data_IF_407805454931
#
_entry.id   IF_407805454931
#
_cell.length_a   1.000
_cell.length_b   1.000
_cell.length_c   1.000
_cell.angle_alpha   90.00
_cell.angle_beta   90.00
_cell.angle_gamma   90.00
#
_symmetry.space_group_name_H-M   'P 1'
#
loop_
_entity.id
_entity.type
_entity.pdbx_description
1 polymer ?
#
# COMPACT_ATOMS: atom_id res chain seq x y z
N UNK A 1 -9.68 -10.91 -5.71
CA UNK A 1 -10.57 -10.17 -6.72
C UNK A 1 -9.76 -9.98 -7.88
N UNK A 2 -9.52 -10.62 -9.03
CA UNK A 2 -8.30 -10.51 -10.02
C UNK A 2 -8.51 -9.55 -10.89
N UNK A 3 -7.37 -9.21 -11.39
CA UNK A 3 -7.31 -7.39 -12.71
C UNK A 3 -6.35 -7.64 -13.51
N UNK A 4 -6.31 -7.69 -14.67
CA UNK A 4 -4.84 -7.31 -15.65
C UNK A 4 -5.16 -6.13 -15.92
N UNK A 5 -3.61 -4.91 -15.74
CA UNK A 5 -3.40 -3.84 -16.20
C UNK A 5 -2.61 -4.03 -17.88
N UNK A 6 -2.75 -3.60 -18.86
CA UNK A 6 -2.03 -3.09 -20.08
C UNK A 6 -2.00 -1.51 -19.65
N UNK A 7 -2.65 -0.53 -19.54
CA UNK A 7 -2.33 0.53 -19.44
C UNK A 7 -2.40 1.53 -18.03
N UNK A 8 -1.92 2.78 -18.11
CA UNK A 8 -1.76 3.36 -16.69
C UNK A 8 -3.35 3.74 -16.20
N UNK A 9 -4.48 4.01 -17.00
CA UNK A 9 -5.59 4.17 -16.99
C UNK A 9 -6.05 3.09 -16.39
N UNK A 10 -5.83 1.90 -16.43
CA UNK A 10 -6.59 0.79 -16.12
C UNK A 10 -6.79 0.83 -14.26
N UNK A 11 -5.38 1.08 -13.80
CA UNK A 11 -5.18 1.74 -12.63
C UNK A 11 -6.40 2.37 -11.68
N UNK A 12 -7.06 3.21 -12.64
CA UNK A 12 -8.11 4.21 -12.26
C UNK A 12 -9.52 3.47 -11.74
N UNK A 13 -9.85 2.37 -12.58
CA UNK A 13 -10.45 0.96 -12.81
C UNK A 13 -10.45 0.29 -11.41
N UNK A 14 -9.15 -0.77 -11.23
CA UNK A 14 -9.15 -1.05 -10.40
C UNK A 14 -9.22 -0.34 -8.84
N UNK A 15 -8.56 0.80 -8.88
CA UNK A 15 -8.76 1.97 -7.38
C UNK A 15 -10.66 1.88 -7.33
N UNK A 16 -11.18 2.18 -8.42
CA UNK A 16 -12.54 2.33 -7.94
C UNK A 16 -12.97 1.12 -7.60
N UNK A 17 -12.79 -0.11 -8.09
CA UNK A 17 -13.52 -1.04 -7.81
C UNK A 17 -13.16 -1.45 -6.03
N UNK A 18 -11.79 -0.96 -5.57
CA UNK A 18 -11.12 -1.49 -4.80
C UNK A 18 -11.57 -0.34 -3.31
N UNK A 19 -11.55 0.52 -3.66
CA UNK A 19 -12.01 1.39 -2.60
C UNK A 19 -13.47 0.94 -1.92
N UNK A 20 -14.56 0.63 -2.42
CA UNK A 20 -15.68 0.21 -1.80
C UNK A 20 -15.22 -1.16 -1.07
N UNK A 21 -14.64 -2.02 -1.05
CA UNK A 21 -14.18 -3.19 -0.50
C UNK A 21 -13.00 -2.70 0.76
N UNK A 22 -12.77 -1.67 0.65
CA UNK A 22 -11.83 -1.47 2.24
C UNK A 22 -12.67 -0.84 3.13
N UNK A 23 -12.47 -2.39 4.39
CA UNK A 23 -13.34 -2.22 5.66
C UNK A 23 -12.16 -1.99 6.87
N UNK A 24 -11.02 -2.25 6.40
CA UNK A 24 -9.78 -1.96 7.23
C UNK A 24 -9.16 -1.17 6.77
N UNK A 25 -8.12 -0.47 8.02
CA UNK A 25 -7.24 0.54 8.23
C UNK A 25 -5.68 0.02 7.92
N UNK A 26 -5.52 -1.29 7.31
CA UNK A 26 -3.99 -1.74 7.06
C UNK A 26 -4.46 -2.65 5.82
N UNK A 27 -3.40 -1.92 4.90
CA UNK A 27 -3.64 -2.71 3.65
C UNK A 27 -1.91 -2.83 2.68
N UNK A 28 -1.92 -4.02 2.62
CA UNK A 28 -0.41 -4.76 2.30
C UNK A 28 -0.35 -4.70 0.40
N UNK A 29 0.85 -4.68 0.32
CA UNK A 29 1.22 -4.46 -0.93
C UNK A 29 2.40 -4.83 -1.72
N UNK A 30 1.83 -6.10 -2.06
CA UNK A 30 3.30 -7.17 -2.33
C UNK A 30 3.42 -7.12 -3.51
N UNK A 31 4.44 -6.99 -4.02
CA UNK A 31 5.01 -7.09 -5.66
C UNK A 31 6.64 -7.25 -5.50
N UNK A 32 7.58 -7.07 -7.32
CA UNK A 32 8.70 -7.26 -7.55
C UNK A 32 8.78 -5.84 -7.65
N UNK A 33 10.55 -5.38 -7.61
CA UNK A 33 10.66 -3.99 -7.59
C UNK A 33 10.39 -3.50 -9.39
N UNK A 34 9.68 -2.15 -9.19
CA UNK A 34 9.12 -1.76 -10.12
C UNK A 34 7.63 -2.46 -11.27
N UNK A 35 7.22 -3.52 -9.95
CA UNK A 35 5.77 -3.81 -10.57
C UNK A 35 4.89 -2.89 -10.11
N UNK A 36 4.81 -1.69 -9.85
CA UNK A 36 3.82 -0.54 -9.56
C UNK A 36 3.04 -0.31 -8.40
N UNK A 37 3.29 -0.76 -7.47
CA UNK A 37 3.00 -0.53 -6.08
C UNK A 37 2.79 1.06 -5.65
N UNK A 38 3.55 2.00 -6.02
CA UNK A 38 3.88 3.15 -5.87
C UNK A 38 3.29 3.61 -6.90
N UNK A 39 2.82 3.07 -7.64
CA UNK A 39 1.63 3.89 -8.98
C UNK A 39 0.28 3.99 -8.21
N UNK A 40 0.32 2.15 -7.49
CA UNK A 40 -1.19 1.91 -6.88
C UNK A 40 -1.71 2.91 -6.33
N UNK A 41 -0.46 3.41 -5.42
CA UNK A 41 -1.00 3.80 -3.81
C UNK A 41 -0.94 5.54 -4.97
N UNK A 42 -0.51 6.10 -5.85
CA UNK A 42 -0.83 7.41 -6.26
C UNK A 42 -1.61 7.21 -6.98
N UNK A 43 -2.89 6.71 -7.63
CA UNK A 43 -3.87 6.24 -8.22
C UNK A 43 -5.15 6.26 -6.76
N UNK A 44 -4.98 5.25 -5.60
CA UNK A 44 -5.88 5.00 -4.43
C UNK A 44 -5.53 6.18 -3.81
N UNK A 45 -4.46 7.43 -3.26
CA UNK A 45 -4.40 8.92 -2.36
C UNK A 45 -5.39 9.81 -3.49
N UNK A 46 -5.18 9.67 -4.66
CA UNK A 46 -6.11 10.70 -5.29
C UNK A 46 -7.11 10.32 -5.43
N UNK A 47 -7.70 8.98 -5.40
CA UNK A 47 -9.11 9.25 -5.02
C UNK A 47 -9.90 8.80 -3.97
N UNK A 48 -8.71 9.18 -3.02
CA UNK A 48 -9.36 9.28 -1.22
C UNK A 48 -9.11 10.74 -1.20
N UNK A 49 -9.06 11.45 -2.23
CA UNK A 49 -8.92 13.19 -2.34
C UNK A 49 -8.08 13.69 -1.56
N UNK A 50 -6.47 13.03 -1.64
CA UNK A 50 -5.34 13.13 -1.38
C UNK A 50 -5.05 14.43 -2.32
N UNK A 51 -4.41 15.57 -1.65
CA UNK A 51 -3.44 16.81 -2.97
C UNK A 51 -2.37 16.53 -2.96
N UNK A 52 -1.54 15.92 -1.76
CA UNK A 52 -0.63 15.77 -1.45
C UNK A 52 0.58 14.97 -2.64
N UNK A 53 1.38 15.11 -2.89
CA UNK A 53 2.67 14.81 -3.74
C UNK A 53 3.26 13.47 -3.41
N UNK A 54 2.53 12.49 -4.31
CA UNK A 54 2.94 11.10 -3.66
C UNK A 54 3.72 10.12 -4.28
N UNK A 55 5.29 9.64 -3.36
CA UNK A 55 6.42 9.49 -3.80
C UNK A 55 7.01 8.03 -3.15
N UNK A 56 7.57 7.22 -3.62
CA UNK A 56 7.96 6.16 -2.94
C UNK A 56 8.66 6.79 -1.47
N UNK A 57 8.46 6.11 -0.29
CA UNK A 57 8.95 6.32 0.90
C UNK A 57 10.50 5.54 0.86
N UNK A 58 10.93 5.25 -0.26
CA UNK A 58 12.20 4.35 -0.01
C UNK A 58 13.39 4.92 1.00
N UNK A 59 13.58 6.03 1.08
CA UNK A 59 14.24 6.46 1.75
C UNK A 59 14.16 7.14 3.39
N UNK A 60 13.16 7.67 2.92
CA UNK A 60 12.06 7.98 4.52
C UNK A 60 11.58 6.81 5.48
N UNK A 61 11.30 5.82 4.67
CA UNK A 61 10.89 4.44 5.37
C UNK A 61 8.86 4.89 5.34
N UNK A 62 8.46 5.57 5.82
CA UNK A 62 7.25 6.25 5.95
C UNK A 62 6.91 8.04 5.41
N UNK A 63 5.52 8.07 4.97
CA UNK A 63 5.39 9.17 4.10
C UNK A 63 3.87 9.22 4.87
N UNK A 64 3.51 10.74 5.17
CA UNK A 64 2.41 10.50 5.67
C UNK A 64 1.53 11.81 4.67
N UNK A 65 0.49 11.34 4.40
CA UNK A 65 -0.71 11.79 3.60
C UNK A 65 -1.99 12.51 4.00
N UNK A 66 -2.71 13.89 3.76
CA UNK A 66 -3.89 13.97 4.00
C UNK A 66 -4.94 13.95 3.25
N UNK A 67 -6.19 13.00 4.01
CA UNK A 67 -7.17 13.01 2.90
C UNK A 67 -8.32 13.82 3.38
N UNK A 68 -9.69 13.47 3.13
CA UNK A 68 -10.67 14.44 3.96
C UNK A 68 -11.17 13.19 4.49
N UNK A 69 -10.98 11.86 4.76
CA UNK A 69 -11.36 10.86 6.18
C UNK A 69 -10.09 10.61 7.24
N UNK A 70 -8.65 11.08 7.03
CA UNK A 70 -8.00 11.22 8.19
C UNK A 70 -6.46 10.68 7.17
N UNK A 71 -5.35 10.86 7.95
CA UNK A 71 -4.38 10.59 7.88
C UNK A 71 -4.24 9.49 7.40
N UNK A 72 -3.47 8.96 6.16
CA UNK A 72 -2.99 7.88 5.42
C UNK A 72 -1.46 7.91 5.66
N UNK A 73 -0.79 6.73 5.93
CA UNK A 73 0.07 6.66 5.77
C UNK A 73 1.14 5.46 5.08
N UNK A 74 2.43 6.14 4.44
CA UNK A 74 2.62 4.83 3.57
C UNK A 74 4.22 4.39 3.68
N UNK A 75 4.24 3.37 3.91
CA UNK A 75 5.72 2.54 4.05
C UNK A 75 5.79 2.06 3.48
N UNK A 76 7.32 1.98 2.84
CA UNK A 76 8.36 0.96 1.86
C UNK A 76 9.29 0.54 3.07
N UNK A 77 9.03 -1.17 3.48
CA UNK A 77 9.83 -1.91 4.33
C UNK A 77 11.00 -2.47 3.45
N UNK A 78 11.25 -2.24 2.15
CA UNK A 78 12.13 -3.00 1.35
C UNK A 78 13.55 -3.42 2.07
N UNK A 79 14.00 -1.96 2.82
CA UNK A 79 15.08 -1.68 2.90
C UNK A 79 15.87 -2.35 4.54
N UNK A 80 14.18 -3.01 5.29
CA UNK A 80 14.26 -3.37 6.63
C UNK A 80 14.46 -4.43 6.72
N UNK A 81 15.76 -5.23 7.12
CA UNK A 81 16.31 -6.20 7.69
C UNK A 81 15.46 -6.96 8.57
N UNK A 82 15.17 -6.71 9.48
CA UNK A 82 14.90 -7.39 10.85
C UNK A 82 13.31 -6.37 11.02
N UNK A 83 12.46 -7.43 12.33
CA UNK A 83 11.36 -6.82 12.82
C UNK A 83 12.00 -5.75 13.86
N UNK A 84 12.77 -5.69 14.35
CA UNK A 84 13.62 -4.32 15.51
C UNK A 84 13.55 -3.16 15.03
N UNK A 85 14.15 -3.25 13.56
CA UNK A 85 14.15 -2.03 12.50
C UNK A 85 12.68 -1.20 12.29
N UNK A 86 11.89 -2.04 12.33
CA UNK A 86 10.21 -2.22 11.93
C UNK A 86 9.97 -1.28 13.26
N UNK A 87 10.17 -2.08 14.43
CA UNK A 87 9.47 -1.21 15.70
C UNK A 87 10.50 0.31 15.63
N UNK A 88 11.48 0.38 16.00
CA UNK A 88 12.41 1.60 15.92
C UNK A 88 11.60 2.62 15.32
N UNK A 89 11.16 2.61 14.15
CA UNK A 89 10.11 3.41 13.78
C UNK A 89 8.74 4.00 13.94
N UNK A 90 8.42 2.78 15.38
CA UNK A 90 7.30 2.96 15.66
C UNK A 90 6.17 2.82 14.84
N UNK A 91 6.18 1.92 13.63
CA UNK A 91 4.84 1.45 12.88
C UNK A 91 3.50 1.51 13.79
N UNK A 92 3.37 1.31 15.12
CA UNK A 92 2.39 0.16 16.09
C UNK A 92 1.47 1.62 16.16
N UNK A 93 2.03 2.93 16.38
CA UNK A 93 1.80 4.04 16.66
C UNK A 93 0.74 4.89 15.20
N UNK A 94 0.95 4.64 13.91
CA UNK A 94 0.51 4.93 13.00
C UNK A 94 -0.66 3.70 12.84
N UNK A 95 -0.45 2.49 12.77
CA UNK A 95 -1.53 1.70 12.28
C UNK A 95 -2.56 2.11 13.46
N UNK A 96 -2.41 2.44 14.98
CA UNK A 96 -3.75 2.37 15.85
C UNK A 96 -4.53 4.00 15.63
N UNK A 97 -3.92 4.66 15.16
CA UNK A 97 -4.41 6.25 14.22
C UNK A 97 -4.72 6.84 13.00
N UNK A 98 -4.16 5.36 11.98
CA UNK A 98 -4.51 5.76 11.02
C UNK A 98 -5.83 5.84 10.35
N UNK A 99 -6.61 6.60 9.43
CA UNK A 99 -7.29 6.17 8.60
C UNK A 99 -7.16 5.25 7.15
N UNK A 100 -5.74 5.04 6.72
CA UNK A 100 -5.42 3.92 6.17
C UNK A 100 -3.60 3.56 6.22
N UNK A 101 -3.15 2.68 6.49
CA UNK A 101 -1.59 2.25 6.37
C UNK A 101 -1.85 1.53 5.24
N UNK A 102 -0.65 2.27 4.39
CA UNK A 102 -0.77 1.28 3.07
C UNK A 102 0.98 0.51 3.48
N UNK A 103 1.27 -0.51 3.13
CA UNK A 103 2.71 -1.26 3.56
C UNK A 103 3.18 -1.70 2.35
N UNK A 104 3.94 -1.03 1.88
CA UNK A 104 4.48 -2.05 0.41
C UNK A 104 5.91 -2.92 1.38
N UNK A 105 6.01 -3.96 0.89
CA UNK A 105 7.14 -5.15 1.26
C UNK A 105 6.50 -5.81 2.52
N UNK A 106 5.85 -5.88 3.01
CA UNK A 106 5.23 -6.17 4.29
C UNK A 106 5.92 -8.03 5.10
N UNK A 107 6.77 -8.08 4.16
CA UNK A 107 7.23 -9.36 4.67
C UNK A 107 8.06 -9.50 5.90
N UNK A 108 8.95 -8.73 6.53
CA UNK A 108 9.51 -8.67 7.67
C UNK A 108 8.44 -8.14 8.87
N UNK A 109 7.31 -7.61 8.45
CA UNK A 109 6.66 -7.40 9.48
C UNK A 109 4.93 -8.21 9.60
N UNK A 110 4.96 -9.22 8.19
CA UNK A 110 3.70 -10.09 8.55
C UNK A 110 3.14 -10.67 9.38
N UNK A 111 4.55 -11.15 10.08
CA UNK A 111 3.89 -12.23 11.32
C UNK A 111 3.20 -11.46 12.30
N UNK A 112 3.83 -10.22 12.22
CA UNK A 112 3.29 -9.19 13.45
C UNK A 112 1.72 -9.09 13.29
N UNK A 113 1.06 -9.05 12.08
CA UNK A 113 0.02 -8.63 11.88
C UNK A 113 -0.93 -9.77 12.12
N UNK A 114 -0.82 -11.24 12.70
CA UNK A 114 -1.05 -12.43 13.00
C UNK A 114 -2.50 -12.00 13.58
N UNK A 115 -3.65 -12.04 13.64
CA UNK A 115 -5.11 -11.73 14.59
C UNK A 115 -5.31 -10.32 13.87
N UNK A 116 -4.79 -9.89 13.37
CA UNK A 116 -5.40 -8.17 12.77
C UNK A 116 -6.60 -8.53 11.62
N UNK A 117 -7.05 -7.31 11.22
CA UNK A 117 -7.57 -7.72 9.52
C UNK A 117 -7.48 -6.48 8.71
N UNK A 118 -6.27 -7.25 7.75
CA UNK A 118 -6.43 -6.32 7.01
C UNK A 118 -6.53 -6.56 5.40
N UNK A 119 -6.10 -5.68 3.88
CA UNK A 119 -6.87 -6.56 3.01
C UNK A 119 -5.43 -6.52 2.09
N UNK A 120 -5.21 -7.38 1.28
CA UNK A 120 -3.93 -7.75 0.52
C UNK A 120 -3.76 -7.51 -0.85
N UNK A 121 -3.00 -6.94 -1.26
CA UNK A 121 -3.02 -6.49 -3.02
C UNK A 121 -1.48 -7.33 -3.44
N UNK A 122 -1.11 -8.09 -4.34
CA UNK A 122 -0.14 -8.73 -4.78
C UNK A 122 0.16 -7.97 -6.40
N UNK A 123 1.34 -7.36 -6.85
CA UNK A 123 0.84 -7.00 -8.06
C UNK A 123 2.29 -7.82 -8.78
N UNK A 124 1.61 -8.51 -10.17
CA UNK A 124 2.94 -9.18 -10.68
C UNK A 124 3.19 -8.75 -11.71
N UNK A 125 4.66 -8.87 -12.76
CA UNK A 125 4.81 -8.07 -13.62
C UNK A 125 5.21 -9.09 -14.64
N UNK A 126 4.54 -9.54 -15.58
CA UNK A 126 4.90 -10.76 -16.50
C UNK A 126 5.61 -10.22 -17.88
N UNK A 127 6.49 -8.65 -17.38
CA UNK A 127 6.64 -8.31 -19.15
C UNK A 127 5.99 -7.21 -20.07
N UNK A 128 4.66 -8.18 -20.39
CA UNK A 128 3.64 -7.56 -20.82
C UNK A 128 2.21 -7.13 -20.64
N UNK A 129 2.19 -7.65 -19.56
CA UNK A 129 1.23 -6.68 -18.51
C UNK A 129 1.26 -6.63 -16.83
N UNK A 130 0.46 -6.33 -16.36
CA UNK A 130 0.63 -6.71 -14.71
C UNK A 130 -0.61 -7.45 -14.31
N UNK A 131 -0.49 -8.17 -13.60
CA UNK A 131 -1.73 -8.93 -13.25
C UNK A 131 -1.65 -8.80 -11.56
N UNK A 132 -3.15 -8.79 -11.05
CA UNK A 132 -3.03 -7.87 -9.76
C UNK A 132 -3.94 -8.90 -9.14
N UNK A 133 -3.74 -9.77 -8.03
CA UNK A 133 -4.39 -10.06 -7.18
C UNK A 133 -4.69 -9.23 -5.91
N UNK A 134 -6.07 -8.88 -5.02
CA UNK A 134 -6.64 -7.99 -4.27
C UNK A 134 -7.31 -9.37 -3.20
N UNK A 135 -7.25 -9.31 -1.88
CA UNK A 135 -7.93 -10.12 -1.04
C UNK A 135 -8.28 -9.34 0.33
#
# INVERSE_FOLDING_TARGET
>A
MEFTINTIEDWQKIVDTIIPQLQHNIFLLKGNLGAGKTTFTQFLLKNLGSTDEVNSPTYSIVNEYNTPKGKVYHFDLYRLKNIEEVYDIGIEEYLDNAFLCIIEWPEVYEDELYGLKYHEMSIVNTGENREISFD
#
